data_IF_429107897431
#
_entry.id   IF_429107897431
#
_cell.length_a   1.000
_cell.length_b   1.000
_cell.length_c   1.000
_cell.angle_alpha   90.00
_cell.angle_beta   90.00
_cell.angle_gamma   90.00
#
_symmetry.space_group_name_H-M   'P 1'
#
loop_
_entity.id
_entity.type
_entity.pdbx_description
1 polymer ?
#
# COMPACT_ATOMS: atom_id res chain seq x y z
N UNK A 1 24.88 -10.74 32.96
CA UNK A 1 24.05 -10.23 32.15
C UNK A 1 23.65 -11.16 30.92
N UNK A 2 22.59 -11.22 30.32
CA UNK A 2 22.60 -12.28 29.67
C UNK A 2 22.35 -11.66 28.22
N UNK A 3 22.64 -12.40 26.67
CA UNK A 3 22.78 -11.50 25.49
C UNK A 3 21.03 -11.31 25.12
N UNK A 4 20.72 -10.49 25.06
CA UNK A 4 19.35 -9.50 24.36
C UNK A 4 19.32 -8.84 23.25
N UNK A 5 18.05 -9.27 22.80
CA UNK A 5 18.11 -8.16 21.44
C UNK A 5 16.68 -8.09 21.34
N UNK A 6 16.11 -6.66 21.10
CA UNK A 6 14.78 -5.79 21.46
C UNK A 6 14.64 -5.95 20.05
N UNK A 7 13.62 -5.60 19.35
CA UNK A 7 13.07 -5.30 18.02
C UNK A 7 12.00 -4.31 18.14
N UNK A 8 12.42 -3.32 17.46
CA UNK A 8 11.13 -2.27 17.13
C UNK A 8 11.74 -1.81 16.02
N UNK A 9 10.45 -0.58 15.83
CA UNK A 9 10.15 0.06 13.95
C UNK A 9 11.87 0.33 13.90
N UNK A 10 12.47 -0.14 12.80
CA UNK A 10 13.76 0.38 12.05
C UNK A 10 14.87 0.39 13.46
N UNK A 11 14.86 -0.05 14.17
CA UNK A 11 15.35 -0.23 15.43
C UNK A 11 15.76 -1.74 16.09
N UNK A 12 17.13 -2.41 15.93
CA UNK A 12 17.01 -3.18 16.73
C UNK A 12 18.29 -2.78 18.07
N UNK A 13 18.07 -3.14 19.53
CA UNK A 13 18.80 -3.14 20.33
C UNK A 13 19.35 -4.31 21.15
N UNK A 14 20.71 -4.91 20.66
CA UNK A 14 21.29 -6.04 20.82
C UNK A 14 22.33 -5.24 22.29
N UNK A 15 22.30 -6.28 23.29
CA UNK A 15 23.17 -5.73 24.46
C UNK A 15 23.72 -7.48 24.71
N UNK A 16 24.69 -7.74 25.27
CA UNK A 16 25.22 -8.76 25.08
C UNK A 16 25.64 -8.68 26.42
N UNK A 17 26.09 -10.49 27.26
CA UNK A 17 26.33 -10.52 28.31
C UNK A 17 28.06 -9.81 29.10
N UNK A 18 28.87 -9.42 27.98
CA UNK A 18 30.01 -8.71 28.17
C UNK A 18 29.95 -7.48 28.36
N UNK A 19 29.17 -6.74 28.23
CA UNK A 19 28.22 -5.24 28.07
C UNK A 19 28.23 -4.65 27.06
N UNK A 20 28.57 -5.35 25.61
CA UNK A 20 28.32 -4.47 24.67
C UNK A 20 27.02 -4.55 24.63
N UNK A 21 26.55 -2.77 24.20
CA UNK A 21 25.09 -2.60 23.77
C UNK A 21 25.47 -1.78 22.35
N UNK A 22 24.69 -2.17 21.51
CA UNK A 22 24.64 -2.43 20.11
C UNK A 22 23.55 -1.81 19.51
N UNK A 23 23.39 -0.61 18.88
CA UNK A 23 21.85 0.11 18.43
C UNK A 23 22.16 -0.25 16.59
N UNK A 24 21.34 -1.32 15.92
CA UNK A 24 21.41 -1.69 14.61
C UNK A 24 20.07 -0.84 13.99
N UNK A 25 20.38 0.67 13.40
CA UNK A 25 19.83 0.99 12.92
C UNK A 25 19.15 0.79 11.57
N UNK A 26 17.59 0.45 11.09
CA UNK A 26 17.53 -0.16 9.91
C UNK A 26 17.07 1.06 8.80
N UNK A 27 17.59 1.17 7.86
CA UNK A 27 17.20 2.52 6.77
C UNK A 27 17.02 1.41 5.34
N UNK A 28 15.89 1.22 5.04
CA UNK A 28 16.04 0.48 3.61
C UNK A 28 16.87 -1.02 3.62
N UNK A 29 18.17 -0.96 2.64
CA UNK A 29 19.12 -1.76 2.60
C UNK A 29 20.51 -1.33 3.51
N UNK A 30 20.07 -0.45 3.74
CA UNK A 30 21.29 0.02 4.89
C UNK A 30 21.16 -0.28 6.30
N UNK A 31 22.44 -0.73 6.95
CA UNK A 31 22.17 -1.01 8.32
C UNK A 31 23.17 0.09 8.99
N UNK A 32 22.57 0.79 9.79
CA UNK A 32 24.18 1.81 10.98
C UNK A 32 24.03 1.45 12.36
N UNK A 33 25.59 0.67 12.42
CA UNK A 33 25.94 0.21 13.46
C UNK A 33 26.38 1.50 14.66
N UNK A 34 25.43 1.24 15.31
CA UNK A 34 26.08 2.72 16.42
C UNK A 34 26.32 1.51 18.12
N UNK A 35 27.28 1.45 18.54
CA UNK A 35 27.55 1.04 20.04
C UNK A 35 27.27 2.47 21.21
N UNK A 36 26.78 2.24 21.82
CA UNK A 36 26.52 3.13 23.38
C UNK A 36 27.56 2.38 23.86
N UNK A 37 27.50 1.22 24.32
CA UNK A 37 28.72 0.77 24.88
C UNK A 37 29.62 -0.36 24.58
N UNK A 38 31.02 -0.95 24.77
CA UNK A 38 31.62 -1.95 24.30
C UNK A 38 32.27 -1.97 22.94
N UNK A 39 32.16 -0.80 21.83
CA UNK A 39 32.80 -0.91 21.18
C UNK A 39 34.15 -1.52 20.86
N UNK A 40 33.97 -2.67 19.94
CA UNK A 40 35.22 -3.47 19.22
C UNK A 40 36.44 -2.42 18.65
N UNK A 41 37.61 -3.20 19.02
CA UNK A 41 38.80 -2.77 18.44
C UNK A 41 38.56 -2.77 16.88
N UNK A 42 39.23 -1.69 16.47
CA UNK A 42 39.21 -2.16 14.61
C UNK A 42 37.49 -1.66 13.89
N UNK A 43 36.98 -1.21 14.76
CA UNK A 43 35.39 -1.09 14.28
C UNK A 43 35.49 1.03 14.09
N UNK A 44 35.28 1.29 13.60
CA UNK A 44 34.39 2.60 13.95
C UNK A 44 33.06 2.76 14.20
N UNK A 45 32.71 3.83 15.41
CA UNK A 45 31.02 3.93 15.63
C UNK A 45 30.96 4.36 14.58
N UNK A 46 29.35 4.23 14.59
CA UNK A 46 28.48 4.32 13.20
C UNK A 46 28.83 4.30 12.25
N UNK A 47 29.09 2.79 12.07
CA UNK A 47 29.58 2.12 10.70
C UNK A 47 28.15 1.95 9.88
N UNK A 48 28.35 2.41 8.95
CA UNK A 48 26.42 1.67 7.50
C UNK A 48 27.37 0.97 7.02
N UNK A 49 26.91 -0.27 7.00
CA UNK A 49 27.17 -1.73 6.36
C UNK A 49 25.80 -1.32 5.40
N UNK A 50 26.09 -1.05 3.92
CA UNK A 50 25.09 -1.65 2.72
C UNK A 50 24.88 -3.00 2.53
N UNK A 51 23.67 -3.47 2.39
CA UNK A 51 23.87 -4.23 1.69
C UNK A 51 23.27 -4.70 0.10
N UNK A 52 23.68 -5.55 -0.53
CA UNK A 52 23.19 -5.86 -1.73
C UNK A 52 22.59 -7.20 -1.91
N UNK A 53 21.53 -7.19 -2.41
CA UNK A 53 21.07 -8.62 -2.41
C UNK A 53 20.38 -9.34 -3.83
N UNK A 54 20.46 -10.47 -3.63
CA UNK A 54 20.12 -10.65 -4.67
C UNK A 54 18.37 -10.92 -5.44
N UNK A 55 18.10 -12.03 -6.27
CA UNK A 55 16.42 -11.62 -6.76
C UNK A 55 16.01 -12.21 -5.57
N UNK A 56 16.10 -12.91 -4.80
CA UNK A 56 15.30 -13.42 -3.53
C UNK A 56 15.19 -12.83 -2.25
N UNK A 57 16.13 -11.74 -2.31
CA UNK A 57 16.42 -10.74 -1.59
C UNK A 57 17.59 -11.30 -0.31
N UNK A 58 18.10 -12.24 -0.54
CA UNK A 58 19.04 -12.73 0.18
C UNK A 58 20.45 -11.96 0.15
N UNK A 59 20.92 -11.48 1.29
CA UNK A 59 22.43 -10.30 1.60
C UNK A 59 23.50 -11.28 1.00
N UNK A 60 23.82 -10.74 -0.32
CA UNK A 60 25.00 -11.46 -1.09
C UNK A 60 26.17 -10.60 -0.31
N UNK A 61 26.68 -9.24 -0.59
CA UNK A 61 27.41 -8.55 -0.33
C UNK A 61 27.18 -7.19 0.98
N UNK A 62 27.86 -7.12 1.72
CA UNK A 62 28.11 -6.48 2.52
C UNK A 62 29.60 -4.93 2.25
N UNK A 63 28.48 -3.78 2.19
CA UNK A 63 29.42 -2.68 1.65
C UNK A 63 29.64 -1.31 2.93
N UNK A 64 31.02 -1.11 3.19
CA UNK A 64 30.79 0.04 4.11
C UNK A 64 30.56 1.23 3.48
N UNK A 65 30.77 2.28 4.03
CA UNK A 65 30.46 3.81 3.72
C UNK A 65 31.15 4.51 2.48
N UNK A 66 32.46 3.96 2.41
CA UNK A 66 33.25 4.28 1.36
C UNK A 66 32.76 2.81 -0.07
N UNK A 67 31.85 2.32 0.33
CA UNK A 67 31.37 1.36 -0.93
C UNK A 67 32.74 0.41 -1.12
N UNK A 68 33.56 -0.23 0.42
CA UNK A 68 34.59 -1.26 0.42
C UNK A 68 33.99 -2.14 0.69
N UNK A 69 34.33 -3.68 0.17
CA UNK A 69 33.81 -4.64 0.74
C UNK A 69 34.12 -5.26 2.02
N UNK A 70 33.19 -5.57 2.93
CA UNK A 70 33.17 -5.73 4.20
C UNK A 70 32.95 -7.33 4.07
N UNK A 71 31.80 -7.72 3.76
CA UNK A 71 31.60 -9.49 3.72
C UNK A 71 30.58 -9.70 2.28
N UNK A 72 31.20 -11.31 2.06
CA UNK A 72 30.39 -11.57 0.62
C UNK A 72 29.92 -13.27 1.26
N UNK A 73 28.41 -13.42 0.88
CA UNK A 73 28.13 -14.54 1.16
C UNK A 73 27.28 -15.34 -0.14
N UNK A 74 27.17 -16.93 0.02
CA UNK A 74 26.95 -17.27 -1.55
C UNK A 74 25.76 -18.43 -0.79
N UNK A 75 24.64 -18.70 -1.31
CA UNK A 75 24.05 -19.71 -0.60
C UNK A 75 23.75 -20.90 -1.63
N UNK A 76 23.33 -22.06 -1.19
CA UNK A 76 22.77 -22.97 -1.70
C UNK A 76 21.33 -22.93 -1.61
N UNK A 77 20.39 -23.52 -2.90
CA UNK A 77 19.18 -23.52 -3.51
C UNK A 77 18.24 -22.89 -2.13
N UNK A 78 18.61 -23.54 -0.82
CA UNK A 78 17.45 -24.06 -0.08
C UNK A 78 17.93 -23.00 1.27
N UNK A 79 18.70 -22.01 1.13
CA UNK A 79 19.17 -21.39 1.83
C UNK A 79 20.43 -21.39 2.96
N UNK A 80 21.08 -22.89 3.12
CA UNK A 80 22.46 -22.91 3.88
C UNK A 80 23.80 -21.65 2.67
N UNK A 81 24.35 -21.79 3.97
CA UNK A 81 25.46 -20.40 3.07
C UNK A 81 26.35 -21.61 2.62
N UNK A 82 26.83 -21.88 1.40
CA UNK A 82 27.41 -22.53 0.50
C UNK A 82 29.34 -21.81 0.66
N UNK A 83 29.12 -20.23 1.12
CA UNK A 83 30.53 -19.93 0.49
C UNK A 83 30.62 -18.56 1.45
N UNK A 84 31.45 -18.19 2.45
CA UNK A 84 31.00 -16.58 3.38
C UNK A 84 32.83 -16.70 3.39
N UNK A 85 32.80 -15.10 3.50
CA UNK A 85 34.01 -14.27 3.61
C UNK A 85 33.85 -13.21 4.03
N UNK A 86 34.74 -12.42 4.80
CA UNK A 86 35.00 -11.07 5.28
C UNK A 86 35.76 -10.73 5.57
N UNK A 87 36.25 -9.75 5.40
CA UNK A 87 38.03 -8.34 5.93
C UNK A 87 38.08 -8.84 7.02
N UNK A 88 37.27 -9.35 8.34
CA UNK A 88 37.80 -9.57 9.40
C UNK A 88 36.46 -9.89 10.10
N UNK A 89 37.34 -10.63 10.86
CA UNK A 89 36.49 -12.24 12.02
C UNK A 89 35.81 -11.26 13.19
N UNK A 90 36.12 -9.87 13.32
CA UNK A 90 35.43 -9.11 13.50
C UNK A 90 34.22 -8.52 13.07
N UNK A 91 33.96 -7.91 12.40
CA UNK A 91 33.10 -7.40 11.25
C UNK A 91 32.21 -8.81 10.79
N UNK A 92 32.48 -9.74 10.59
CA UNK A 92 31.60 -10.98 10.16
C UNK A 92 30.58 -11.30 11.28
N UNK A 93 30.80 -11.31 12.60
CA UNK A 93 29.86 -10.91 13.64
C UNK A 93 28.65 -10.20 13.79
N UNK A 94 28.68 -9.34 13.44
CA UNK A 94 27.37 -8.37 13.23
C UNK A 94 26.72 -8.74 12.02
N UNK A 95 26.47 -9.30 11.15
CA UNK A 95 25.81 -10.13 9.94
C UNK A 95 24.51 -11.05 10.73
N UNK A 96 23.58 -10.29 10.95
CA UNK A 96 22.55 -11.25 11.05
C UNK A 96 21.32 -11.35 9.92
N UNK A 97 21.41 -10.65 9.35
CA UNK A 97 20.32 -11.21 7.95
C UNK A 97 21.06 -11.42 6.50
N UNK A 98 20.85 -12.72 6.34
CA UNK A 98 21.24 -13.27 5.43
C UNK A 98 20.38 -14.07 4.49
N UNK A 99 20.04 -15.32 3.92
CA UNK A 99 19.03 -15.92 3.19
C UNK A 99 17.86 -14.63 3.18
N UNK A 100 16.93 -14.72 1.84
CA UNK A 100 15.97 -14.45 1.63
C UNK A 100 15.35 -13.15 2.42
N UNK A 101 16.56 -12.12 2.47
CA UNK A 101 16.17 -11.45 3.69
C UNK A 101 16.28 -11.32 5.03
N UNK A 102 16.40 -12.43 5.76
CA UNK A 102 15.77 -13.02 7.38
C UNK A 102 16.98 -13.44 7.95
N UNK A 103 16.31 -12.82 9.59
CA UNK A 103 18.08 -12.78 10.51
C UNK A 103 18.04 -14.22 10.93
N UNK A 104 19.45 -15.21 10.96
CA UNK A 104 19.76 -16.33 10.69
C UNK A 104 20.40 -16.14 12.45
N UNK A 105 19.23 -17.10 13.01
CA UNK A 105 19.61 -16.73 14.94
C UNK A 105 21.15 -17.84 14.75
N UNK A 106 21.52 -17.94 16.75
CA UNK A 106 22.29 -18.69 16.66
C UNK A 106 22.17 -20.24 16.65
N UNK A 107 20.92 -20.71 16.73
CA UNK A 107 20.53 -21.86 16.49
C UNK A 107 20.36 -22.44 14.71
N UNK A 108 20.80 -21.15 14.04
CA UNK A 108 20.92 -21.79 12.56
C UNK A 108 19.54 -21.09 11.85
N UNK A 109 18.38 -21.44 12.63
CA UNK A 109 17.03 -21.02 11.92
C UNK A 109 17.12 -20.10 11.60
N UNK A 110 16.32 -19.41 10.38
CA UNK A 110 15.86 -18.34 10.07
C UNK A 110 14.84 -17.72 10.65
N UNK A 111 14.38 -16.55 11.18
CA UNK A 111 13.15 -16.24 11.66
C UNK A 111 12.23 -15.77 10.43
N UNK A 112 11.30 -15.90 9.96
CA UNK A 112 10.50 -15.61 9.09
C UNK A 112 9.64 -14.66 9.82
N UNK A 113 9.09 -14.72 10.97
CA UNK A 113 7.37 -13.85 11.28
C UNK A 113 7.00 -15.17 11.98
N UNK A 114 6.19 -15.39 11.28
CA UNK A 114 5.03 -16.40 11.61
C UNK A 114 5.59 -17.85 12.06
N UNK A 115 7.27 -18.29 11.32
CA UNK A 115 7.67 -19.70 10.88
C UNK A 115 9.67 -19.74 11.06
N UNK A 116 9.48 -20.43 11.98
CA UNK A 116 11.26 -20.55 11.62
C UNK A 116 11.03 -21.66 10.92
N UNK A 117 12.62 -21.07 9.94
CA UNK A 117 13.02 -22.19 9.32
C UNK A 117 14.09 -22.93 9.09
N UNK A 118 14.25 -23.89 8.79
CA UNK A 118 15.47 -24.98 8.99
C UNK A 118 16.24 -25.23 7.97
N UNK A 119 16.90 -24.48 7.04
CA UNK A 119 18.05 -24.58 5.92
C UNK A 119 18.87 -25.93 5.99
N UNK A 120 18.85 -26.66 6.85
CA UNK A 120 19.73 -27.85 6.45
C UNK A 120 18.64 -28.79 6.04
N UNK A 121 17.10 -29.11 6.92
CA UNK A 121 16.19 -30.17 6.99
C UNK A 121 15.41 -29.32 5.30
N UNK A 122 15.51 -28.11 4.57
CA UNK A 122 15.02 -27.90 3.86
C UNK A 122 13.55 -27.83 4.18
N UNK A 123 13.40 -27.20 5.25
CA UNK A 123 11.35 -27.13 5.31
C UNK A 123 11.67 -26.57 6.56
N UNK A 124 10.44 -25.88 6.78
CA UNK A 124 9.40 -25.54 7.98
C UNK A 124 9.97 -26.07 9.40
N UNK A 125 9.96 -26.12 10.72
CA UNK A 125 9.69 -26.27 11.49
C UNK A 125 8.35 -26.48 12.94
N UNK A 126 7.51 -25.98 12.05
CA UNK A 126 6.37 -26.07 12.74
C UNK A 126 5.25 -25.80 11.20
N UNK A 127 3.97 -26.46 11.30
CA UNK A 127 2.61 -26.52 10.14
C UNK A 127 2.25 -24.94 9.73
N UNK A 128 2.16 -24.72 8.54
CA UNK A 128 1.81 -23.35 7.76
C UNK A 128 0.51 -22.79 8.08
N UNK A 129 0.78 -22.09 9.54
CA UNK A 129 -0.53 -21.45 10.46
C UNK A 129 -1.31 -20.70 8.89
N UNK A 130 -1.52 -20.82 8.25
CA UNK A 130 -2.37 -20.14 7.28
C UNK A 130 -3.28 -21.67 6.62
N UNK A 131 -2.71 -23.27 6.75
CA UNK A 131 -3.79 -24.15 6.65
C UNK A 131 -3.07 -24.35 5.33
N UNK A 132 -3.74 -25.42 4.55
CA UNK A 132 -3.53 -25.78 3.24
C UNK A 132 -3.55 -24.96 1.96
N UNK A 133 -3.52 -24.02 2.32
CA UNK A 133 -3.52 -23.14 1.13
C UNK A 133 -2.73 -23.38 0.02
N UNK A 134 -1.20 -23.84 1.04
CA UNK A 134 0.17 -24.22 -0.23
C UNK A 134 0.27 -26.00 -0.85
N UNK A 135 -0.87 -25.98 -0.20
CA UNK A 135 -0.84 -27.82 -0.50
C UNK A 135 -1.35 -28.59 0.50
N UNK A 136 -1.68 -29.81 0.48
CA UNK A 136 -1.42 -30.62 1.89
C UNK A 136 -0.28 -30.78 2.93
N UNK A 137 0.90 -30.55 2.51
CA UNK A 137 2.11 -30.60 3.15
C UNK A 137 2.40 -28.94 3.52
N UNK A 138 1.83 -29.29 4.99
CA UNK A 138 2.31 -27.75 6.01
C UNK A 138 3.35 -27.60 6.04
N UNK A 139 4.36 -28.38 5.92
CA UNK A 139 5.73 -27.69 6.63
C UNK A 139 6.76 -27.59 5.02
N UNK A 140 6.39 -27.91 3.89
CA UNK A 140 7.33 -27.64 2.54
C UNK A 140 7.33 -25.89 2.72
N UNK A 141 8.35 -25.68 1.95
CA UNK A 141 9.03 -24.42 2.07
C UNK A 141 9.25 -24.29 0.51
N UNK A 142 8.12 -23.08 -0.02
CA UNK A 142 8.50 -22.24 -1.28
C UNK A 142 7.64 -23.40 -2.03
N UNK A 143 7.06 -24.04 -2.62
CA UNK A 143 6.46 -25.42 -3.18
C UNK A 143 7.90 -26.07 -3.66
N UNK A 144 9.16 -26.22 -2.72
CA UNK A 144 10.49 -27.05 -3.69
C UNK A 144 10.86 -26.19 -4.83
N UNK A 145 10.47 -25.07 -4.68
CA UNK A 145 11.02 -23.78 -5.95
C UNK A 145 11.92 -22.63 -5.12
N UNK A 146 12.67 -22.84 -3.98
CA UNK A 146 13.53 -21.60 -3.65
C UNK A 146 14.57 -20.83 -4.47
N UNK A 147 14.65 -21.23 -5.64
CA UNK A 147 15.19 -20.44 -6.88
C UNK A 147 14.35 -19.21 -7.66
N UNK A 148 13.11 -19.32 -7.53
CA UNK A 148 12.25 -18.47 -8.38
C UNK A 148 11.39 -17.99 -7.10
N UNK A 149 10.96 -18.76 -6.27
CA UNK A 149 9.71 -18.94 -4.84
C UNK A 149 10.63 -17.74 -3.58
N UNK A 150 9.87 -16.77 -2.79
CA UNK A 150 10.90 -16.52 -1.49
C UNK A 150 9.08 -16.75 -0.42
N UNK A 151 9.86 -17.22 0.59
CA UNK A 151 8.18 -16.88 1.75
C UNK A 151 8.68 -15.36 2.17
N UNK A 152 7.85 -14.82 2.14
CA UNK A 152 7.69 -13.41 3.15
C UNK A 152 7.64 -13.45 4.30
N UNK A 153 6.89 -14.50 5.10
CA UNK A 153 6.94 -13.95 6.71
C UNK A 153 6.28 -15.84 7.08
N UNK A 154 6.26 -16.36 6.32
CA UNK A 154 6.05 -18.15 6.69
C UNK A 154 4.88 -18.27 6.44
N UNK A 155 4.15 -17.76 5.21
CA UNK A 155 2.85 -18.35 4.89
C UNK A 155 2.86 -18.34 3.48
N UNK A 156 3.59 -18.76 2.55
CA UNK A 156 3.57 -18.70 1.09
C UNK A 156 2.41 -19.06 0.49
N UNK A 157 1.56 -18.85 0.25
CA UNK A 157 0.58 -18.62 -1.17
C UNK A 157 0.45 -17.17 -2.27
N UNK A 158 0.76 -17.58 -3.14
CA UNK A 158 1.30 -16.71 -4.29
C UNK A 158 -0.03 -15.89 -4.87
N UNK A 159 -1.71 -16.62 -4.18
CA UNK A 159 -2.39 -16.13 -5.17
C UNK A 159 -2.85 -16.62 -6.71
N UNK A 160 -2.31 -18.04 -6.89
CA UNK A 160 -2.50 -18.05 -8.31
C UNK A 160 -3.59 -18.63 -8.51
N UNK A 161 -3.86 -18.96 -9.56
CA UNK A 161 -4.68 -19.94 -9.42
C UNK A 161 -6.22 -20.25 -8.90
N UNK A 162 -6.46 -19.26 -7.81
CA UNK A 162 -6.89 -19.55 -7.04
C UNK A 162 -8.22 -18.46 -6.84
N UNK A 163 -9.92 -19.14 -6.00
CA UNK A 163 -10.92 -18.51 -6.64
C UNK A 163 -11.09 -17.17 -7.14
N UNK A 164 -9.84 -16.14 -6.60
CA UNK A 164 -10.50 -14.95 -6.97
C UNK A 164 -9.67 -14.77 -8.34
N UNK A 165 -9.45 -15.60 -9.03
CA UNK A 165 -8.42 -15.35 -10.62
C UNK A 165 -9.89 -16.29 -11.36
N UNK A 166 -10.12 -17.27 -11.03
CA UNK A 166 -11.31 -18.09 -11.10
C UNK A 166 -12.92 -16.86 -11.53
N UNK A 167 -12.55 -15.74 -10.49
CA UNK A 167 -13.72 -14.71 -10.78
C UNK A 167 -13.35 -13.76 -11.78
N UNK A 168 -11.93 -13.55 -11.62
CA UNK A 168 -11.36 -12.70 -12.91
C UNK A 168 -11.75 -13.44 -14.32
N UNK A 169 -11.48 -14.48 -14.31
CA UNK A 169 -11.96 -14.62 -15.66
C UNK A 169 -13.40 -15.40 -16.06
N UNK A 170 -14.07 -15.79 -15.38
CA UNK A 170 -15.33 -15.66 -15.37
C UNK A 170 -15.94 -14.87 -15.78
N UNK A 171 -15.47 -14.01 -15.68
CA UNK A 171 -15.69 -12.47 -16.34
C UNK A 171 -15.61 -12.75 -18.04
N UNK A 172 -14.98 -13.65 -18.44
CA UNK A 172 -13.92 -13.59 -19.76
C UNK A 172 -12.92 -12.85 -19.58
N UNK A 173 -12.67 -11.93 -18.72
CA UNK A 173 -11.13 -11.46 -18.98
C UNK A 173 -10.19 -12.43 -19.41
N UNK A 174 -9.38 -12.05 -19.56
CA UNK A 174 -8.04 -13.28 -19.98
C UNK A 174 -6.99 -12.29 -19.24
N UNK A 175 -6.43 -13.22 -17.86
CA UNK A 175 -5.26 -13.12 -17.23
C UNK A 175 -3.65 -13.12 -18.30
N UNK A 176 -2.99 -11.84 -18.66
CA UNK A 176 -2.05 -12.09 -19.15
C UNK A 176 -0.25 -11.49 -18.49
N UNK A 177 -0.17 -10.91 -17.32
CA UNK A 177 0.22 -10.74 -16.11
C UNK A 177 -0.18 -11.11 -14.60
N UNK A 178 0.85 -11.62 -13.96
CA UNK A 178 0.90 -11.70 -12.32
C UNK A 178 2.36 -10.90 -12.16
N UNK A 179 1.78 -10.19 -11.05
CA UNK A 179 2.73 -9.45 -10.72
C UNK A 179 3.42 -8.08 -11.71
N UNK A 180 3.86 -7.02 -10.75
CA UNK A 180 4.26 -6.10 -12.04
C UNK A 180 6.00 -6.13 -12.55
N UNK A 181 6.55 -7.45 -12.72
CA UNK A 181 8.08 -7.79 -12.87
C UNK A 181 7.33 -8.16 -14.37
N UNK A 182 6.50 -8.69 -14.58
CA UNK A 182 5.54 -9.67 -15.69
C UNK A 182 4.96 -8.42 -16.97
N UNK A 183 4.41 -7.40 -16.24
CA UNK A 183 4.22 -6.57 -17.30
C UNK A 183 4.99 -5.85 -17.78
N UNK A 184 5.17 -5.37 -19.54
CA UNK A 184 6.50 -5.10 -20.41
C UNK A 184 6.54 -3.42 -19.49
N UNK A 185 7.82 -3.68 -19.89
CA UNK A 185 8.99 -2.64 -19.02
C UNK A 185 8.13 -1.05 -18.99
N UNK A 186 7.38 -0.58 -20.39
CA UNK A 186 7.06 0.77 -20.32
C UNK A 186 5.80 0.77 -19.28
N UNK A 187 4.88 -0.49 -18.97
CA UNK A 187 3.71 -0.52 -18.59
C UNK A 187 4.28 -0.36 -17.15
N UNK A 188 5.17 -1.16 -16.27
CA UNK A 188 6.18 -0.88 -15.10
C UNK A 188 6.45 0.50 -14.83
N UNK A 189 6.91 1.39 -15.97
CA UNK A 189 7.04 2.54 -15.23
C UNK A 189 6.18 3.35 -15.43
N UNK A 190 5.25 3.28 -16.23
CA UNK A 190 3.62 4.03 -15.96
C UNK A 190 2.95 3.39 -14.54
N UNK A 191 2.76 2.62 -13.90
CA UNK A 191 2.14 1.98 -12.82
C UNK A 191 2.91 2.33 -11.88
N UNK A 192 4.74 2.66 -11.61
CA UNK A 192 5.70 2.85 -10.70
C UNK A 192 5.13 4.22 -10.82
N UNK A 193 5.37 5.38 -11.89
CA UNK A 193 5.51 6.64 -11.85
C UNK A 193 3.38 7.36 -11.30
N UNK A 194 2.87 6.11 -11.57
CA UNK A 194 1.43 6.22 -10.79
C UNK A 194 1.14 6.23 -9.45
N UNK A 195 1.65 5.33 -9.08
CA UNK A 195 1.75 5.12 -7.58
C UNK A 195 2.74 5.77 -6.73
N UNK A 196 4.10 6.87 -7.37
CA UNK A 196 4.51 7.58 -6.97
C UNK A 196 3.58 8.67 -7.12
N UNK A 197 3.16 9.15 -7.69
CA UNK A 197 2.34 10.83 -7.98
C UNK A 197 1.06 10.06 -6.92
N UNK A 198 0.39 9.23 -6.99
CA UNK A 198 -0.67 8.67 -6.06
C UNK A 198 0.13 9.13 -4.35
N UNK A 199 0.89 8.53 -3.78
CA UNK A 199 1.43 8.54 -2.62
C UNK A 199 1.84 10.29 -2.30
N UNK A 200 2.32 11.06 -3.25
CA UNK A 200 2.22 12.65 -3.38
C UNK A 200 0.84 13.34 -2.91
N UNK A 201 0.32 12.51 -3.34
CA UNK A 201 -1.10 13.03 -3.16
C UNK A 201 -1.44 13.55 -2.01
N UNK A 202 -1.59 11.98 -1.24
CA UNK A 202 -1.80 12.00 0.49
C UNK A 202 -0.81 12.44 1.09
N UNK A 203 0.41 12.48 0.59
CA UNK A 203 1.02 13.25 1.77
C UNK A 203 0.96 14.85 1.85
N UNK A 204 1.22 15.51 0.42
CA UNK A 204 0.61 16.81 0.42
C UNK A 204 -0.56 16.94 1.55
N UNK A 205 -1.50 16.34 0.67
CA UNK A 205 -3.26 16.84 1.65
C UNK A 205 -2.89 16.44 3.29
N UNK A 206 -2.00 15.24 3.72
CA UNK A 206 -2.07 15.51 4.81
C UNK A 206 -0.79 16.36 5.93
N UNK A 207 -0.38 16.79 4.82
CA UNK A 207 0.55 18.18 5.40
C UNK A 207 -0.39 19.60 5.52
N UNK A 208 -0.91 19.72 4.58
CA UNK A 208 -1.89 20.86 4.73
C UNK A 208 -3.09 20.82 5.15
N UNK A 209 -3.32 20.12 5.80
CA UNK A 209 -4.02 19.43 6.96
C UNK A 209 -4.00 19.73 8.18
N UNK A 210 -2.44 19.45 8.27
CA UNK A 210 -2.05 18.69 9.67
C UNK A 210 -1.36 20.85 10.23
N UNK A 211 -1.01 21.05 8.92
CA UNK A 211 0.44 22.68 9.17
C UNK A 211 -0.77 23.81 8.61
N UNK A 212 -1.70 24.05 8.19
CA UNK A 212 -2.50 25.03 7.62
C UNK A 212 -4.58 24.81 7.79
N UNK A 213 -4.80 24.37 8.69
CA UNK A 213 -5.80 23.51 8.83
C UNK A 213 -7.23 24.56 8.27
N UNK A 214 -6.94 26.10 8.76
CA UNK A 214 -8.06 26.96 8.16
C UNK A 214 -7.82 27.59 6.95
N UNK A 215 -6.83 26.84 6.23
CA UNK A 215 -6.77 27.65 4.68
C UNK A 215 -7.43 26.46 4.15
N UNK A 216 -7.90 25.63 4.31
CA UNK A 216 -8.57 24.20 3.68
C UNK A 216 -9.96 23.94 3.70
N UNK A 217 -10.39 24.35 5.11
CA UNK A 217 -11.97 24.60 5.02
C UNK A 217 -12.97 24.99 3.66
N UNK A 218 -12.22 25.73 2.47
CA UNK A 218 -13.32 25.30 1.34
C UNK A 218 -13.33 24.43 0.55
N UNK A 219 -12.23 23.21 0.55
CA UNK A 219 -11.77 22.08 -0.01
C UNK A 219 -12.55 20.81 0.47
N UNK A 220 -12.83 21.28 2.43
CA UNK A 220 -12.85 20.37 2.60
C UNK A 220 -14.36 20.21 2.85
N UNK A 221 -15.27 21.62 3.28
CA UNK A 221 -16.80 21.61 2.57
C UNK A 221 -17.34 21.15 1.50
N UNK A 222 -16.52 21.63 0.20
CA UNK A 222 -16.68 20.99 -1.05
C UNK A 222 -16.94 19.40 -1.06
N UNK A 223 -16.05 18.84 -0.60
CA UNK A 223 -15.94 17.64 -0.54
C UNK A 223 -16.73 16.83 0.40
N UNK A 224 -16.98 17.23 1.67
CA UNK A 224 -17.57 16.60 2.98
C UNK A 224 -18.65 16.91 3.48
N UNK A 225 -18.94 17.93 2.80
CA UNK A 225 -20.66 18.87 3.47
C UNK A 225 -19.77 20.26 4.13
N UNK A 226 -21.21 20.78 4.92
CA UNK A 226 -21.05 21.36 6.21
C UNK A 226 -20.49 20.84 7.36
N UNK A 227 -20.80 19.53 7.48
CA UNK A 227 -20.34 19.06 9.27
C UNK A 227 -19.04 18.47 9.31
N UNK A 228 -18.67 18.84 8.18
CA UNK A 228 -16.95 18.17 7.67
C UNK A 228 -16.40 18.54 8.90
N UNK A 229 -15.94 19.15 9.77
CA UNK A 229 -14.95 19.78 10.87
C UNK A 229 -15.42 18.35 11.92
N UNK A 230 -16.45 17.58 12.10
CA UNK A 230 -16.87 16.52 13.31
C UNK A 230 -15.97 15.33 12.85
N UNK A 231 -15.82 14.77 11.14
CA UNK A 231 -15.61 13.82 10.30
C UNK A 231 -14.26 13.92 10.14
N UNK A 232 -13.26 14.92 10.02
CA UNK A 232 -12.27 15.52 9.71
C UNK A 232 -10.56 14.21 10.34
N UNK A 233 -11.25 13.77 11.58
CA UNK A 233 -10.28 12.84 12.50
C UNK A 233 -10.53 11.59 11.12
N UNK A 234 -11.29 10.80 10.94
CA UNK A 234 -11.79 9.93 9.83
C UNK A 234 -10.87 10.17 9.05
N UNK A 235 -11.42 11.16 8.05
CA UNK A 235 -10.79 11.86 6.96
C UNK A 235 -8.90 11.68 6.91
N UNK A 236 -8.40 12.09 7.75
CA UNK A 236 -6.98 12.02 8.08
C UNK A 236 -6.65 10.53 8.57
N UNK A 237 -7.19 10.09 9.18
CA UNK A 237 -6.91 8.01 9.59
C UNK A 237 -6.55 7.86 7.91
N UNK A 238 -8.20 7.78 6.87
CA UNK A 238 -8.02 7.22 5.90
C UNK A 238 -7.40 7.81 5.19
N UNK A 239 -6.73 8.71 5.05
CA UNK A 239 -5.26 9.27 4.36
C UNK A 239 -4.23 8.67 4.25
N UNK A 240 -3.66 8.74 5.70
CA UNK A 240 -2.93 8.39 6.45
C UNK A 240 -2.52 6.43 5.99
N UNK A 241 -3.48 6.02 6.06
CA UNK A 241 -3.86 4.62 6.00
C UNK A 241 -3.79 4.27 4.37
N UNK A 242 -4.23 5.09 3.40
CA UNK A 242 -4.37 4.67 1.96
C UNK A 242 -2.89 5.45 1.63
N UNK A 243 -2.08 6.49 2.30
CA UNK A 243 -0.79 6.94 2.11
C UNK A 243 0.18 5.31 2.27
N UNK A 244 0.35 4.96 3.83
CA UNK A 244 1.03 3.63 3.53
C UNK A 244 0.98 2.46 3.18
N UNK A 245 -0.51 2.35 2.59
CA UNK A 245 -0.79 1.49 2.05
C UNK A 245 -0.40 1.52 0.19
N UNK A 246 0.14 2.70 0.06
CA UNK A 246 0.14 3.34 -1.72
C UNK A 246 1.72 2.91 -1.23
N UNK A 247 2.26 3.18 -0.56
CA UNK A 247 4.01 3.25 -0.09
C UNK A 247 4.13 1.65 -0.05
N UNK A 248 3.41 0.93 0.28
CA UNK A 248 3.10 -0.89 0.68
C UNK A 248 3.65 -1.18 -0.78
N UNK A 249 2.35 -0.62 -1.37
CA UNK A 249 2.21 -1.01 -2.69
C UNK A 249 3.63 -0.87 -3.89
N UNK A 250 4.45 0.49 -3.44
CA UNK A 250 5.58 0.62 -4.54
C UNK A 250 6.92 -0.02 -3.35
N UNK A 251 6.99 -1.00 -2.94
CA UNK A 251 7.92 -1.12 -1.96
C UNK A 251 7.80 -2.63 -2.56
N UNK A 252 8.85 -3.97 -2.18
CA UNK A 252 8.61 -6.02 -2.52
C UNK A 252 7.21 -6.02 -2.11
N UNK A 253 6.53 -5.55 -0.97
CA UNK A 253 5.13 -6.07 -1.01
C UNK A 253 4.03 -5.60 -1.40
N UNK A 254 4.76 -5.15 -2.64
CA UNK A 254 3.43 -4.73 -3.86
C UNK A 254 3.92 -5.20 -5.05
N UNK A 255 4.77 -5.90 -5.48
CA UNK A 255 5.12 -6.15 -6.62
C UNK A 255 4.20 -7.13 -7.32
N UNK A 256 3.52 -8.33 -6.26
CA UNK A 256 3.08 -9.15 -6.54
C UNK A 256 1.62 -9.41 -6.78
N UNK A 257 1.48 -7.80 -6.37
CA UNK A 257 -0.10 -7.15 -5.86
C UNK A 257 -0.64 -7.27 -7.43
N UNK A 258 -0.40 -7.37 -8.42
CA UNK A 258 -0.48 -6.71 -9.37
C UNK A 258 -0.91 -7.60 -10.53
N UNK A 259 -2.46 -7.77 -11.57
CA UNK A 259 -2.78 -8.73 -12.32
C UNK A 259 -2.93 -7.84 -12.92
N UNK A 260 -2.50 -8.47 -14.52
CA UNK A 260 -2.82 -7.23 -15.82
C UNK A 260 -3.75 -8.34 -17.05
N UNK A 261 -4.69 -8.00 -17.13
CA UNK A 261 -5.87 -8.47 -17.47
C UNK A 261 -6.24 -7.64 -19.51
N UNK A 262 -6.32 -8.71 -20.02
CA UNK A 262 -7.48 -8.14 -21.32
C UNK A 262 -8.47 -8.30 -21.12
N UNK A 263 -9.47 -7.30 -20.86
CA UNK A 263 -10.81 -7.15 -20.49
C UNK A 263 -11.22 -7.80 -21.85
N UNK A 264 -12.80 -8.44 -21.36
CA UNK A 264 -13.76 -8.76 -22.25
C UNK A 264 -14.64 -7.75 -23.25
N UNK A 265 -14.94 -7.03 -21.68
CA UNK A 265 -16.08 -5.81 -22.15
C UNK A 265 -15.69 -4.52 -20.83
N UNK A 266 -14.69 -4.78 -20.04
CA UNK A 266 -14.52 -3.60 -18.82
C UNK A 266 -14.12 -2.53 -19.82
N UNK A 267 -14.97 -1.42 -18.78
CA UNK A 267 -14.87 -0.02 -19.16
C UNK A 267 -13.75 0.62 -18.33
N UNK A 268 -13.74 -0.38 -17.24
CA UNK A 268 -12.65 0.47 -16.29
C UNK A 268 -11.11 0.24 -16.51
N UNK A 269 -10.47 0.94 -15.80
CA UNK A 269 -8.93 0.90 -15.87
C UNK A 269 -7.90 0.06 -14.97
N UNK A 270 -9.16 -0.33 -13.67
CA UNK A 270 -7.94 -0.39 -12.55
C UNK A 270 -9.68 -1.21 -11.58
N UNK A 271 -9.54 -2.18 -11.00
CA UNK A 271 -10.37 -2.58 -9.78
C UNK A 271 -9.57 -3.42 -9.15
N UNK A 272 -10.34 -3.30 -7.72
CA UNK A 272 -9.83 -4.04 -6.48
C UNK A 272 -11.14 -4.77 -5.82
N UNK A 273 -10.73 -6.42 -5.48
CA UNK A 273 -11.97 -7.13 -4.72
C UNK A 273 -11.58 -6.56 -3.07
N UNK A 274 -12.43 -5.90 -2.39
CA UNK A 274 -12.05 -5.70 -1.10
C UNK A 274 -11.82 -6.91 -0.53
N UNK A 275 -12.73 -8.24 -0.85
CA UNK A 275 -12.44 -9.57 -0.07
C UNK A 275 -11.72 -10.26 -0.76
N UNK A 276 -10.46 -9.72 -1.94
CA UNK A 276 -9.09 -10.71 -2.05
C UNK A 276 -8.32 -10.32 -0.69
N UNK A 277 -7.86 -11.38 -0.13
CA UNK A 277 -7.11 -11.88 0.79
C UNK A 277 -5.22 -11.23 0.05
N UNK A 278 -5.27 -11.17 -0.93
CA UNK A 278 -3.94 -10.67 -1.39
C UNK A 278 -4.07 -9.39 -1.57
N UNK A 279 -5.02 -8.57 -1.85
CA UNK A 279 -5.12 -7.02 -2.01
C UNK A 279 -5.11 -7.37 -3.54
N UNK A 280 -4.94 -7.88 -5.06
CA UNK A 280 -4.54 -7.97 -6.15
C UNK A 280 -4.88 -6.61 -6.48
N UNK A 281 -4.64 -5.80 -7.05
CA UNK A 281 -4.85 -4.74 -8.19
C UNK A 281 -5.24 -5.68 -9.65
N UNK A 282 -6.11 -5.39 -10.31
CA UNK A 282 -6.32 -6.12 -11.31
C UNK A 282 -6.40 -4.33 -12.08
N UNK A 283 -5.50 -4.45 -13.23
CA UNK A 283 -5.19 -3.86 -14.23
C UNK A 283 -5.41 -4.16 -15.57
N UNK A 284 -6.39 -3.38 -16.30
CA UNK A 284 -6.78 -3.47 -17.78
C UNK A 284 -5.64 -2.99 -18.70
N UNK A 285 -5.29 -4.07 -19.28
CA UNK A 285 -3.53 -3.81 -19.58
C UNK A 285 -3.75 -2.64 -20.68
N UNK A 286 -4.92 -2.08 -21.57
CA UNK A 286 -5.44 -1.26 -22.65
C UNK A 286 -5.37 -0.04 -22.04
N UNK A 287 -5.92 0.55 -20.52
CA UNK A 287 -5.81 1.10 -19.91
C UNK A 287 -5.05 2.39 -19.60
N UNK A 288 -3.86 1.41 -19.13
CA UNK A 288 -2.60 1.67 -18.26
C UNK A 288 -2.11 3.05 -18.91
N UNK A 289 -2.44 3.21 -19.93
CA UNK A 289 -1.89 4.55 -20.67
C UNK A 289 -2.71 6.07 -20.29
N UNK A 290 -3.50 5.76 -19.98
CA UNK A 290 -4.50 6.94 -19.24
C UNK A 290 -4.07 8.08 -18.35
N UNK A 291 -4.42 9.30 -18.92
CA UNK A 291 -3.63 10.80 -17.79
C UNK A 291 -4.04 10.67 -16.55
N UNK A 292 -4.64 10.09 -15.78
CA UNK A 292 -5.26 9.87 -14.64
C UNK A 292 -5.21 8.67 -13.81
N UNK A 293 -4.24 7.65 -14.13
CA UNK A 293 -3.98 6.55 -13.68
C UNK A 293 -4.11 6.19 -11.91
N UNK A 294 -3.26 7.33 -11.55
CA UNK A 294 -2.62 8.01 -10.13
C UNK A 294 -3.98 8.40 -9.63
N UNK A 295 -5.16 8.91 -9.95
CA UNK A 295 -5.99 8.67 -9.38
C UNK A 295 -7.25 7.47 -9.00
N UNK A 296 -7.03 6.93 -10.11
CA UNK A 296 -7.51 5.52 -10.22
C UNK A 296 -6.85 4.73 -9.06
N UNK A 297 -5.71 4.55 -9.28
CA UNK A 297 -4.93 3.78 -7.93
C UNK A 297 -4.94 4.18 -6.55
N UNK A 298 -5.44 5.08 -6.82
CA UNK A 298 -5.31 5.87 -5.37
C UNK A 298 -6.51 5.76 -4.85
N UNK A 299 -8.12 5.45 -5.62
CA UNK A 299 -9.29 5.21 -5.42
C UNK A 299 -9.39 3.31 -5.19
N UNK A 300 -8.86 2.59 -5.87
CA UNK A 300 -9.03 1.11 -5.74
C UNK A 300 -8.25 1.09 -4.41
N UNK A 301 -6.37 1.78 -4.30
CA UNK A 301 -6.24 1.12 -3.00
C UNK A 301 -6.64 1.59 -1.63
N UNK A 302 -7.77 2.79 -1.84
CA UNK A 302 -8.43 3.22 -0.81
C UNK A 302 -9.88 1.99 -0.70
N UNK A 303 -10.02 1.20 -1.76
CA UNK A 303 -10.94 -0.07 -0.71
C UNK A 303 -10.53 -0.87 0.03
N UNK A 304 -9.11 -0.97 -0.17
CA UNK A 304 -8.06 -2.00 0.68
C UNK A 304 -8.53 -1.87 2.12
N UNK A 305 -8.56 -3.17 2.99
CA UNK A 305 -8.93 -3.22 4.48
C UNK A 305 -7.74 -4.37 4.71
N UNK A 306 -7.67 -4.57 5.62
CA UNK A 306 -6.80 -6.14 5.62
C UNK A 306 -6.35 -7.15 4.47
N UNK A 307 -4.88 -6.94 4.01
CA UNK A 307 -4.33 -7.47 3.29
C UNK A 307 -3.32 -8.70 3.90
N UNK A 308 -3.19 -9.77 3.42
CA UNK A 308 -2.28 -10.90 3.64
C UNK A 308 -0.97 -10.33 3.54
N UNK A 309 -0.08 -10.75 4.44
CA UNK A 309 1.09 -9.82 4.28
C UNK A 309 1.71 -8.87 4.27
N UNK A 310 0.36 -7.92 5.08
CA UNK A 310 0.49 -6.39 5.14
C UNK A 310 0.63 -6.41 6.36
N UNK A 311 1.90 -4.97 6.61
CA UNK A 311 2.01 -4.62 7.97
C UNK A 311 0.57 -3.31 8.19
N UNK A 312 -0.03 -3.01 7.18
CA UNK A 312 -0.77 -2.15 7.19
C UNK A 312 -2.59 -2.18 7.06
N UNK A 313 -3.10 -1.39 8.17
CA UNK A 313 -4.42 -1.78 8.64
C UNK A 313 -4.86 -0.78 7.18
N UNK A 314 -5.98 -1.29 6.49
CA UNK A 314 -6.44 -0.49 5.16
C UNK A 314 -7.68 0.67 5.55
N UNK A 315 -7.35 1.59 4.81
CA UNK A 315 -8.59 2.61 4.83
C UNK A 315 -9.73 2.26 4.95
N UNK A 316 -10.03 1.06 4.11
CA UNK A 316 -11.67 0.61 3.67
C UNK A 316 -12.79 1.44 3.41
N UNK A 317 -12.65 1.91 2.33
CA UNK A 317 -13.40 2.86 1.85
C UNK A 317 -14.35 2.10 1.10
N UNK A 318 -15.17 2.99 0.80
CA UNK A 318 -16.32 2.43 -0.44
C UNK A 318 -16.91 3.49 -1.56
N UNK A 319 -17.59 3.14 -2.66
CA UNK A 319 -18.55 3.41 -3.96
C UNK A 319 -19.90 3.78 -3.55
N UNK A 320 -19.80 4.58 -2.97
CA UNK A 320 -21.15 5.23 -2.42
C UNK A 320 -21.72 6.23 -3.48
N UNK A 321 -20.77 6.83 -4.32
CA UNK A 321 -21.22 7.74 -5.13
C UNK A 321 -19.76 8.37 -6.02
N UNK A 322 -20.20 8.34 -7.54
CA UNK A 322 -18.93 8.65 -8.36
C UNK A 322 -18.63 10.10 -8.51
N UNK A 323 -17.68 10.66 -8.95
CA UNK A 323 -17.56 11.96 -8.98
C UNK A 323 -17.39 12.24 -10.73
N UNK A 324 -17.33 11.28 -11.49
CA UNK A 324 -16.49 10.97 -13.04
C UNK A 324 -16.89 11.93 -13.84
N UNK A 325 -18.55 11.31 -14.35
CA UNK A 325 -19.25 11.55 -16.03
C UNK A 325 -19.15 12.78 -15.96
N UNK A 326 -19.30 13.36 -17.36
CA UNK A 326 -19.14 14.71 -17.50
C UNK A 326 -20.88 14.90 -17.56
N UNK A 327 -21.76 14.12 -17.74
CA UNK A 327 -23.22 14.18 -17.74
C UNK A 327 -23.80 14.87 -16.40
N UNK A 328 -23.04 13.96 -15.19
CA UNK A 328 -23.66 13.88 -13.53
C UNK A 328 -24.20 15.33 -12.87
N UNK A 329 -22.91 16.16 -13.29
CA UNK A 329 -23.50 17.96 -13.37
C UNK A 329 -25.08 18.55 -13.62
N UNK A 330 -25.59 17.31 -14.61
CA UNK A 330 -27.12 17.88 -15.19
C UNK A 330 -28.18 16.70 -14.04
N UNK A 331 -27.47 15.77 -13.29
CA UNK A 331 -28.11 14.83 -12.69
C UNK A 331 -27.93 14.78 -11.30
N UNK A 332 -27.38 16.14 -11.04
CA UNK A 332 -27.41 16.85 -9.28
C UNK A 332 -28.04 17.93 -9.86
N UNK A 333 -29.50 18.97 -9.04
CA UNK A 333 -29.97 19.57 -8.79
C UNK A 333 -29.43 20.92 -8.81
N UNK A 334 -28.44 21.10 -9.46
CA UNK A 334 -27.28 22.24 -9.82
C UNK A 334 -27.49 23.31 -10.84
N UNK A 335 -27.52 24.53 -11.21
CA UNK A 335 -27.56 25.35 -12.29
C UNK A 335 -25.72 25.01 -12.25
N UNK A 336 -25.34 24.84 -14.12
CA UNK A 336 -24.18 25.50 -14.71
C UNK A 336 -22.93 25.32 -13.68
N UNK A 337 -22.39 24.39 -13.97
CA UNK A 337 -20.97 24.23 -13.36
C UNK A 337 -20.24 24.57 -14.50
N UNK A 338 -19.28 25.95 -14.04
CA UNK A 338 -17.95 26.47 -14.85
C UNK A 338 -16.95 25.89 -14.96
N UNK A 339 -15.92 26.16 -15.53
CA UNK A 339 -15.43 25.45 -16.21
C UNK A 339 -13.64 24.58 -15.91
N UNK A 340 -13.25 25.13 -14.36
CA UNK A 340 -11.87 24.77 -13.91
C UNK A 340 -11.70 24.08 -12.85
N UNK A 341 -12.92 23.62 -12.33
CA UNK A 341 -12.65 21.88 -11.17
C UNK A 341 -14.01 21.22 -11.60
N UNK A 342 -14.44 20.56 -12.11
CA UNK A 342 -15.75 20.01 -11.77
C UNK A 342 -16.35 19.00 -11.48
N UNK A 343 -14.70 17.78 -10.92
CA UNK A 343 -15.01 17.00 -9.55
C UNK A 343 -15.16 17.75 -7.67
N UNK A 344 -14.41 18.88 -8.29
CA UNK A 344 -14.89 19.42 -6.98
C UNK A 344 -16.40 20.03 -6.97
N UNK A 345 -17.23 20.47 -7.96
CA UNK A 345 -18.65 20.92 -8.18
C UNK A 345 -19.52 19.75 -8.76
N UNK A 346 -18.93 19.17 -8.27
CA UNK A 346 -19.86 17.19 -8.60
C UNK A 346 -20.43 17.12 -6.95
N UNK A 347 -18.80 16.54 -6.20
CA UNK A 347 -18.96 17.03 -5.05
C UNK A 347 -19.69 18.30 -4.00
N UNK A 348 -19.59 19.02 -4.57
CA UNK A 348 -20.21 20.62 -3.89
C UNK A 348 -21.95 20.05 -3.97
N UNK A 349 -22.44 20.16 -5.36
CA UNK A 349 -23.82 19.54 -5.56
C UNK A 349 -24.29 18.41 -4.70
N UNK A 350 -23.13 17.49 -5.12
CA UNK A 350 -23.82 16.13 -3.71
C UNK A 350 -23.93 16.35 -2.70
N UNK A 351 -22.85 17.25 -1.69
CA UNK A 351 -22.76 17.61 -0.04
C UNK A 351 -24.11 18.75 -0.40
N UNK A 352 -24.41 19.38 -1.07
CA UNK A 352 -25.21 20.41 -0.79
C UNK A 352 -27.19 20.00 -0.74
N UNK A 353 -27.30 18.79 -0.91
CA UNK A 353 -28.38 17.49 -1.07
C UNK A 353 -28.67 17.39 -2.84
N UNK A 354 -28.00 17.15 -3.16
CA UNK A 354 -28.10 16.94 -4.81
C UNK A 354 -28.40 16.30 -5.61
N UNK A 355 -28.48 15.08 -4.94
CA UNK A 355 -28.47 13.45 -5.29
C UNK A 355 -29.90 13.62 -5.88
N UNK A 356 -30.37 12.83 -7.18
CA UNK A 356 -31.83 12.39 -7.80
C UNK A 356 -31.29 11.09 -8.32
N UNK A 357 -33.01 10.65 -8.36
CA UNK A 357 -33.45 9.37 -8.75
C UNK A 357 -32.49 9.18 -10.11
N UNK A 358 -32.42 10.13 -11.25
CA UNK A 358 -31.93 9.85 -12.42
C UNK A 358 -30.32 9.85 -12.33
N UNK A 359 -29.96 9.97 -11.26
CA UNK A 359 -28.18 9.65 -11.49
C UNK A 359 -27.67 8.55 -11.04
N UNK A 360 -28.73 7.47 -10.36
CA UNK A 360 -28.93 5.86 -10.27
C UNK A 360 -29.26 5.13 -11.01
N UNK A 361 -30.64 5.73 -11.78
CA UNK A 361 -31.12 4.50 -13.12
C UNK A 361 -29.37 4.97 -13.97
N UNK A 362 -28.57 5.69 -14.43
CA UNK A 362 -27.75 5.51 -14.96
C UNK A 362 -26.69 4.74 -14.41
N UNK A 363 -26.14 4.21 -13.04
CA UNK A 363 -25.20 3.54 -12.34
C UNK A 363 -25.41 2.72 -11.91
N UNK A 364 -26.27 1.66 -12.40
CA UNK A 364 -27.13 0.54 -11.39
C UNK A 364 -26.78 -0.18 -10.10
N UNK A 365 -25.00 -0.29 -10.13
CA UNK A 365 -24.50 -0.62 -9.14
C UNK A 365 -24.15 -0.39 -7.94
N UNK A 366 -24.65 1.14 -7.90
CA UNK A 366 -24.53 2.24 -6.41
C UNK A 366 -25.61 1.71 -5.63
N UNK A 367 -26.85 1.95 -6.16
CA UNK A 367 -28.10 2.38 -5.59
C UNK A 367 -28.37 1.24 -3.97
N UNK A 368 -28.23 0.20 -4.15
CA UNK A 368 -28.43 -1.12 -3.49
C UNK A 368 -26.83 -0.42 -2.21
N UNK A 369 -25.76 -0.35 -2.37
CA UNK A 369 -24.69 0.01 -1.10
C UNK A 369 -25.24 1.41 -0.51
N UNK A 370 -25.93 2.99 -1.41
CA UNK A 370 -26.05 3.65 -0.78
C UNK A 370 -27.14 3.89 -0.11
N UNK A 371 -28.55 2.88 -0.62
CA UNK A 371 -29.24 2.77 0.40
C UNK A 371 -29.19 2.24 1.64
N UNK A 372 -28.59 0.96 1.49
CA UNK A 372 -27.56 0.12 2.44
C UNK A 372 -27.33 1.46 3.95
N UNK A 373 -26.36 1.78 3.08
CA UNK A 373 -25.89 3.45 4.50
C UNK A 373 -26.58 4.02 4.72
N UNK A 374 -27.35 4.48 4.05
CA UNK A 374 -27.94 5.54 4.45
C UNK A 374 -28.93 5.11 5.24
N UNK A 375 -29.93 3.91 5.36
CA UNK A 375 -30.20 3.17 5.96
C UNK A 375 -29.69 2.88 7.64
N UNK A 376 -28.32 2.37 7.73
CA UNK A 376 -27.87 2.38 8.65
C UNK A 376 -27.19 3.31 9.77
N UNK A 377 -27.52 4.31 8.95
CA UNK A 377 -27.09 5.70 9.34
C UNK A 377 -27.87 6.89 10.15
N UNK A 378 -29.51 6.27 9.46
CA UNK A 378 -30.45 7.00 9.67
C UNK A 378 -30.72 6.90 11.21
N UNK A 379 -31.24 7.48 12.04
CA UNK A 379 -32.27 7.64 13.25
C UNK A 379 -33.18 6.37 13.85
N UNK A 380 -33.79 6.24 12.55
CA UNK A 380 -35.39 5.62 12.24
C UNK A 380 -34.92 4.64 10.76
N UNK A 381 -33.72 3.75 10.89
CA UNK A 381 -33.90 2.84 9.84
C UNK A 381 -35.01 2.19 8.88
N UNK A 382 -36.19 2.12 9.68
CA UNK A 382 -36.96 1.54 9.58
C UNK A 382 -37.97 2.29 8.34
N UNK A 383 -37.81 3.66 7.99
CA UNK A 383 -38.17 4.60 7.32
C UNK A 383 -37.78 4.58 6.38
N UNK A 384 -36.53 4.34 6.19
CA UNK A 384 -36.02 4.11 4.57
C UNK A 384 -36.25 2.67 3.91
N UNK A 385 -37.58 3.08 3.26
CA UNK A 385 -38.13 1.80 2.46
C UNK A 385 -37.76 1.64 1.55
N UNK A 386 -36.77 2.50 0.61
CA UNK A 386 -36.52 2.95 -0.65
C UNK A 386 -35.66 3.34 -1.21
N UNK A 387 -34.65 3.35 -2.08
CA UNK A 387 -34.13 4.43 -2.85
C UNK A 387 -34.00 5.86 -2.95
N UNK A 388 -35.87 6.37 -3.40
CA UNK A 388 -36.18 7.67 -3.14
C UNK A 388 -36.09 8.33 -1.92
N UNK A 389 -36.41 7.73 -0.75
CA UNK A 389 -36.74 7.93 0.91
C UNK A 389 -35.47 7.97 1.30
N UNK A 390 -34.18 7.10 0.82
CA UNK A 390 -33.37 7.25 1.18
C UNK A 390 -31.85 8.36 0.49
N UNK A 391 -32.35 8.76 -0.57
CA UNK A 391 -31.87 10.15 -1.00
C UNK A 391 -32.45 11.15 -0.76
N UNK A 392 -33.77 11.22 0.01
CA UNK A 392 -34.42 12.19 0.69
C UNK A 392 -33.64 12.58 1.78
N UNK A 393 -33.98 11.83 2.35
CA UNK A 393 -32.82 11.78 3.86
C UNK A 393 -31.33 11.94 3.76
N UNK A 394 -30.61 11.41 2.97
CA UNK A 394 -29.48 12.06 2.38
C UNK A 394 -29.22 13.09 1.98
N UNK A 395 -29.85 13.62 1.57
CA UNK A 395 -29.68 15.47 0.52
C UNK A 395 -30.42 16.34 1.51
N UNK A 396 -31.43 15.90 2.90
CA UNK A 396 -32.21 16.82 3.85
C UNK A 396 -30.53 16.29 5.29
N UNK A 397 -30.19 15.54 5.29
CA UNK A 397 -28.82 15.01 6.68
C UNK A 397 -27.38 15.50 6.52
N UNK A 398 -27.38 16.62 6.79
CA UNK A 398 -26.14 16.68 6.94
C UNK A 398 -24.95 16.30 7.36
N UNK A 399 -25.03 15.22 8.75
CA UNK A 399 -24.16 14.16 9.07
C UNK A 399 -24.45 13.12 8.45
N UNK A 400 -25.42 12.60 7.74
CA UNK A 400 -25.20 11.49 6.87
C UNK A 400 -24.28 11.51 5.94
N UNK A 401 -24.54 13.27 4.88
CA UNK A 401 -23.78 13.38 4.24
C UNK A 401 -21.96 13.42 4.76
N UNK A 402 -21.52 14.06 5.22
CA UNK A 402 -20.90 13.53 5.92
C UNK A 402 -19.40 12.40 6.65
N UNK A 403 -20.53 11.52 6.94
CA UNK A 403 -19.95 10.68 7.34
C UNK A 403 -20.10 9.72 6.25
N UNK A 404 -21.35 9.51 5.43
CA UNK A 404 -21.06 8.95 3.83
C UNK A 404 -19.69 9.00 3.02
N UNK A 405 -19.89 10.97 2.73
CA UNK A 405 -18.94 11.62 2.20
C UNK A 405 -17.55 11.11 2.98
N UNK A 406 -17.14 11.23 3.62
CA UNK A 406 -15.70 10.58 4.38
C UNK A 406 -15.01 9.27 4.71
N UNK A 407 -16.34 8.39 3.84
CA UNK A 407 -16.10 7.52 3.65
C UNK A 407 -16.05 6.77 1.70
N UNK A 408 -16.55 7.67 1.28
CA UNK A 408 -16.40 7.51 0.01
C UNK A 408 -15.28 7.91 -0.77
N UNK A 409 -14.30 6.75 -1.64
CA UNK A 409 -13.52 6.66 -2.44
C UNK A 409 -12.74 7.76 -2.75
N UNK A 410 -14.18 8.06 -3.78
CA UNK A 410 -13.88 9.32 -4.52
C UNK A 410 -13.70 10.46 -4.24
N UNK A 411 -14.45 11.32 -3.10
CA UNK A 411 -14.17 12.28 -2.25
C UNK A 411 -12.74 12.01 -1.43
N UNK A 412 -12.23 11.12 -1.21
CA UNK A 412 -11.14 10.99 -0.37
C UNK A 412 -9.94 11.48 -1.67
N UNK A 413 -9.84 10.79 -2.59
CA UNK A 413 -8.96 10.72 -3.78
C UNK A 413 -8.67 12.40 -4.04
N UNK A 414 -10.16 12.71 -4.38
CA UNK A 414 -10.01 13.73 -5.20
C UNK A 414 -10.18 15.20 -4.24
N UNK A 415 -10.46 15.39 -2.78
CA UNK A 415 -10.13 16.26 -1.71
C UNK A 415 -8.54 16.51 -2.06
N UNK A 416 -8.26 15.02 -1.48
CA UNK A 416 -6.39 14.90 -1.60
C UNK A 416 -5.79 15.78 -3.09
N UNK A 417 -6.51 15.52 -3.85
CA UNK A 417 -5.74 15.94 -5.13
C UNK A 417 -5.88 17.13 -5.61
N UNK A 418 -7.00 18.04 -4.88
CA UNK A 418 -7.21 19.72 -4.82
C UNK A 418 -6.55 20.15 -3.66
N UNK A 419 -5.92 19.45 -2.76
CA UNK A 419 -5.16 20.18 -1.78
C UNK A 419 -3.58 19.62 -2.06
N UNK A 420 -3.21 18.91 -3.18
CA UNK A 420 -2.07 18.68 -3.57
C UNK A 420 -1.62 19.57 -4.97
N UNK A 421 -2.93 20.16 -5.39
CA UNK A 421 -2.07 21.37 -6.39
C UNK A 421 -1.96 22.68 -5.49
N UNK A 422 -2.97 23.01 -4.12
CA UNK A 422 -2.62 23.83 -3.81
C UNK A 422 -1.64 23.94 -2.68
N UNK A 423 -0.89 22.70 -2.45
CA UNK A 423 0.45 22.54 -1.95
C UNK A 423 1.50 23.03 -2.74
N UNK A 424 1.15 22.94 -4.37
CA UNK A 424 2.20 22.62 -5.93
C UNK A 424 2.33 24.55 -5.64
N UNK A 425 0.96 25.37 -5.74
CA UNK A 425 0.66 26.34 -6.09
C UNK A 425 1.75 27.43 -4.60
N UNK A 426 1.31 27.03 -3.08
CA UNK A 426 2.30 27.42 -2.35
C UNK A 426 3.73 27.21 -1.99
N UNK A 427 4.34 25.87 -2.47
CA UNK A 427 5.05 25.39 -2.68
C UNK A 427 5.88 25.23 -4.13
N UNK A 428 5.87 26.08 -5.09
CA UNK A 428 6.66 25.57 -5.77
C UNK A 428 7.80 25.04 -6.07
N UNK A 429 7.94 23.88 -7.08
CA UNK A 429 9.32 23.59 -7.06
C UNK A 429 9.96 24.89 -7.64
N UNK A 430 11.46 24.77 -7.57
CA UNK A 430 12.55 26.13 -7.47
C UNK A 430 12.78 25.33 -8.94
N UNK A 431 13.41 26.75 -9.84
CA UNK A 431 13.68 26.42 -11.27
C UNK A 431 14.36 24.78 -11.29
N UNK A 432 13.89 24.34 -12.00
CA UNK A 432 14.44 22.81 -13.15
C UNK A 432 15.71 23.05 -13.25
N UNK A 433 16.98 22.27 -13.10
CA UNK A 433 18.23 22.15 -13.59
C UNK A 433 18.36 22.21 -15.52
N UNK A 434 17.18 22.53 -16.00
CA UNK A 434 17.20 22.94 -17.29
C UNK A 434 17.15 24.05 -17.44
N UNK A 435 16.86 24.98 -16.56
CA UNK A 435 17.07 26.53 -16.99
C UNK A 435 18.23 27.34 -17.11
N UNK A 436 19.88 26.47 -16.65
CA UNK A 436 21.25 26.92 -16.89
C UNK A 436 21.85 26.40 -17.96
N UNK A 437 21.29 26.34 -18.88
CA UNK A 437 21.94 26.10 -20.49
C UNK A 437 21.29 26.82 -21.27
N UNK A 438 21.73 28.21 -21.23
CA UNK A 438 21.29 29.15 -22.75
C UNK A 438 22.67 30.23 -22.21
#
# INVERSE_FOLDING_TARGET
MNNEVRYLPGLEIRTNADGEILHVITVQNARALHWQAGLPNNITNDQIRYNLNDHLGSSTLELDQQGSLISQESYYPFGGTAWWAARSAVEAKYKTVRYSGKERDASGLYYYGFRYYAPWLQRWINPDPAGDVNGLNLFSFVTNNPITHSDLDGRFYEGKDDPTEELITSTGDIIRYRGLNEFPEHHQKILKDALKKTEKIYKHALYLISNHPTENDDIMSSFFGQQHADIMHHVIESWRQTHLRVSEYRGRFGKGKFVGIEAADSKDNAYINPNDPHGRVVMNVDKIKKKKLHITLGHELSHLSNVTGSEVTGPDSYDYYYLFPKDLSKLTNGENVTNQNKYRAVAEAITSGGLTRDYFSKIQDLADEFETRVRALHSAPDTIVDLDTAITEFNRDPGIIAEMSSNNADSLIWAAQQLHKRYKEKFPAGPSKRARRE
#
